data_IF_134084448901
#
_entry.id   IF_134084448901
#
_cell.length_a   1.000
_cell.length_b   1.000
_cell.length_c   1.000
_cell.angle_alpha   90.00
_cell.angle_beta   90.00
_cell.angle_gamma   90.00
#
_symmetry.space_group_name_H-M   'P 1'
#
loop_
_entity.id
_entity.type
_entity.pdbx_description
1 polymer ?
#
# COMPACT_ATOMS: atom_id res chain seq x y z
N UNK A 1 25.27 -39.98 -22.27
CA UNK A 1 24.84 -38.37 -22.33
C UNK A 1 24.12 -37.79 -21.56
N UNK A 2 25.09 -36.99 -20.80
CA UNK A 2 24.85 -36.28 -19.55
C UNK A 2 23.16 -35.45 -19.68
N UNK A 3 21.98 -35.37 -18.70
CA UNK A 3 20.85 -34.84 -18.80
C UNK A 3 20.33 -34.72 -18.02
N UNK A 4 20.36 -33.45 -17.08
CA UNK A 4 19.22 -32.80 -15.96
C UNK A 4 19.69 -34.05 -14.57
N UNK A 5 20.00 -33.87 -13.86
CA UNK A 5 19.62 -33.54 -12.09
C UNK A 5 18.78 -32.39 -12.16
N UNK A 6 17.97 -32.20 -11.80
CA UNK A 6 17.28 -30.85 -11.07
C UNK A 6 16.20 -31.61 -9.99
N UNK A 7 17.07 -31.00 -8.67
CA UNK A 7 16.35 -31.20 -7.60
C UNK A 7 15.59 -30.59 -6.89
N UNK A 8 13.88 -30.93 -6.97
CA UNK A 8 12.55 -30.18 -6.72
C UNK A 8 12.99 -30.13 -5.26
N UNK A 9 13.16 -29.09 -5.31
CA UNK A 9 12.63 -28.12 -3.66
C UNK A 9 11.22 -27.17 -4.18
N UNK A 10 10.39 -27.58 -3.25
CA UNK A 10 9.07 -27.67 -3.40
C UNK A 10 8.85 -25.90 -3.07
N UNK A 11 7.84 -25.27 -3.61
CA UNK A 11 7.75 -24.42 -3.78
C UNK A 11 7.18 -23.66 -2.36
N UNK A 12 7.48 -23.44 -1.16
CA UNK A 12 7.26 -23.42 0.15
C UNK A 12 8.09 -22.15 0.73
N UNK A 13 6.62 -21.34 1.08
CA UNK A 13 6.62 -19.81 1.09
C UNK A 13 5.88 -19.76 2.36
N UNK A 14 6.37 -18.55 3.44
CA UNK A 14 5.96 -18.54 4.91
C UNK A 14 5.53 -17.01 4.91
N UNK A 15 4.50 -16.48 5.44
CA UNK A 15 3.71 -15.65 6.14
C UNK A 15 3.79 -15.45 7.46
N UNK A 16 3.35 -14.38 8.13
CA UNK A 16 3.93 -14.11 9.26
C UNK A 16 5.33 -13.99 9.55
N UNK A 17 5.91 -12.94 9.67
CA UNK A 17 7.36 -13.06 9.18
C UNK A 17 8.11 -12.59 10.60
N UNK A 18 7.49 -11.83 11.24
CA UNK A 18 7.73 -11.59 13.09
C UNK A 18 6.79 -11.79 13.67
N UNK A 19 6.72 -10.48 15.11
CA UNK A 19 6.32 -10.82 16.24
C UNK A 19 5.11 -10.11 16.26
N UNK A 20 5.12 -8.88 15.57
CA UNK A 20 3.95 -7.92 14.68
C UNK A 20 2.99 -7.62 13.84
N UNK A 21 2.28 -8.17 13.67
CA UNK A 21 1.53 -8.47 11.92
C UNK A 21 1.00 -6.99 12.00
N UNK A 22 0.69 -6.22 12.57
CA UNK A 22 0.13 -5.01 12.09
C UNK A 22 1.65 -4.05 11.38
N UNK A 23 2.88 -4.57 11.98
CA UNK A 23 4.37 -3.90 11.36
C UNK A 23 4.33 -4.36 10.17
N UNK A 24 4.03 -5.35 9.62
CA UNK A 24 4.25 -6.25 8.35
C UNK A 24 3.48 -5.94 7.59
N UNK A 25 2.76 -4.48 7.53
CA UNK A 25 1.35 -4.42 6.34
C UNK A 25 2.41 -4.02 5.04
N UNK A 26 2.97 -2.91 5.42
CA UNK A 26 4.20 -2.54 4.18
C UNK A 26 4.63 -3.88 3.15
N UNK A 27 5.23 -4.68 4.38
CA UNK A 27 5.78 -6.15 3.45
C UNK A 27 4.59 -6.33 2.63
N UNK A 28 3.32 -6.57 3.14
CA UNK A 28 1.93 -7.31 2.33
C UNK A 28 2.18 -6.39 1.21
N UNK A 29 2.09 -5.06 1.24
CA UNK A 29 1.88 -3.70 0.18
C UNK A 29 2.61 -4.16 -0.67
N UNK A 30 3.76 -4.27 -0.73
CA UNK A 30 5.03 -4.48 -1.50
C UNK A 30 5.25 -5.64 -2.39
N UNK A 31 4.79 -7.11 -1.68
CA UNK A 31 3.84 -8.42 -2.33
C UNK A 31 3.00 -7.93 -3.46
N UNK A 32 1.92 -7.01 -3.06
CA UNK A 32 0.65 -6.97 -3.58
C UNK A 32 1.00 -6.29 -4.70
N UNK A 33 2.15 -5.13 -4.62
CA UNK A 33 2.62 -4.10 -5.58
C UNK A 33 3.45 -4.56 -6.48
N UNK A 34 4.22 -5.64 -6.44
CA UNK A 34 4.98 -6.31 -7.20
C UNK A 34 4.04 -7.07 -8.46
N UNK A 35 3.11 -7.61 -7.38
CA UNK A 35 2.26 -8.72 -8.31
C UNK A 35 1.49 -8.10 -9.51
N UNK A 36 1.03 -6.85 -8.61
CA UNK A 36 0.54 -5.67 -10.06
C UNK A 36 1.39 -5.24 -10.93
N UNK A 37 2.36 -4.82 -10.94
CA UNK A 37 3.12 -4.36 -11.81
C UNK A 37 3.74 -5.10 -12.42
N UNK A 38 4.08 -7.06 -12.57
CA UNK A 38 4.02 -7.40 -12.84
C UNK A 38 3.14 -7.77 -13.52
N UNK A 39 2.16 -7.90 -13.03
CA UNK A 39 0.92 -8.33 -14.38
C UNK A 39 0.32 -7.14 -15.25
N UNK A 40 0.57 -5.92 -14.87
CA UNK A 40 0.59 -4.75 -15.87
C UNK A 40 1.58 -4.70 -16.55
N UNK A 41 2.69 -4.66 -16.40
CA UNK A 41 3.40 -5.06 -17.72
C UNK A 41 3.38 -6.15 -18.53
N UNK A 42 3.24 -7.01 -18.43
CA UNK A 42 2.79 -8.47 -18.73
C UNK A 42 1.14 -8.33 -20.04
N UNK A 43 0.10 -7.70 -19.03
CA UNK A 43 -0.95 -7.27 -20.15
C UNK A 43 -0.50 -6.32 -21.24
N UNK A 44 0.14 -5.11 -20.63
CA UNK A 44 0.56 -3.81 -21.38
C UNK A 44 1.40 -4.44 -22.79
N UNK A 45 2.17 -5.04 -22.95
CA UNK A 45 2.94 -6.34 -24.09
C UNK A 45 2.34 -6.93 -24.73
N UNK A 46 0.77 -7.37 -24.52
CA UNK A 46 0.27 -8.04 -25.03
C UNK A 46 -0.82 -7.74 -26.43
N UNK A 47 -0.51 -7.73 -27.22
CA UNK A 47 -1.40 -7.03 -28.71
C UNK A 47 -2.96 -7.13 -28.55
N UNK A 48 -3.49 -8.14 -27.43
CA UNK A 48 -4.87 -8.11 -27.27
C UNK A 48 -5.23 -8.54 -25.41
N UNK A 49 -5.74 -7.90 -25.08
CA UNK A 49 -6.18 -7.94 -23.73
C UNK A 49 -7.82 -7.88 -22.94
N UNK A 50 -8.03 -8.77 -22.87
CA UNK A 50 -9.25 -9.24 -22.14
C UNK A 50 -9.52 -7.97 -20.90
N UNK A 51 -10.86 -8.04 -20.25
CA UNK A 51 -11.55 -6.67 -19.53
C UNK A 51 -10.94 -7.59 -18.15
N UNK A 52 -11.09 -8.68 -18.26
CA UNK A 52 -11.16 -9.76 -17.14
C UNK A 52 -9.78 -10.07 -16.75
N UNK A 53 -8.83 -9.91 -17.46
CA UNK A 53 -7.19 -9.55 -17.19
C UNK A 53 -6.88 -8.89 -16.64
N UNK A 54 -7.45 -7.82 -16.89
CA UNK A 54 -7.20 -5.77 -16.42
C UNK A 54 -7.29 -6.00 -15.12
N UNK A 55 -8.88 -6.00 -14.79
CA UNK A 55 -9.69 -5.76 -13.34
C UNK A 55 -8.61 -6.34 -11.97
N UNK A 56 -8.21 -7.59 -12.08
CA UNK A 56 -7.51 -8.00 -10.99
C UNK A 56 -5.85 -7.29 -10.71
N UNK A 57 -5.55 -6.55 -11.55
CA UNK A 57 -4.23 -5.74 -11.42
C UNK A 57 -4.60 -4.51 -10.75
N UNK A 58 -5.91 -3.96 -11.24
CA UNK A 58 -6.58 -2.17 -10.57
C UNK A 58 -6.79 -2.41 -9.37
N UNK A 59 -7.48 -4.48 -8.85
CA UNK A 59 -7.84 -4.31 -7.28
C UNK A 59 -6.07 -4.88 -6.98
N UNK A 60 -5.57 -5.42 -6.93
CA UNK A 60 -4.01 -5.11 -6.73
C UNK A 60 -2.91 -3.90 -6.18
N UNK A 61 -3.31 -3.02 -6.69
CA UNK A 61 -2.99 -1.62 -6.60
C UNK A 61 -3.42 -0.79 -5.58
N UNK A 62 -4.90 -1.03 -5.56
CA UNK A 62 -5.36 -0.26 -5.01
C UNK A 62 -5.37 -1.04 -3.18
N UNK A 63 -4.69 -2.53 -3.57
CA UNK A 63 -4.95 -3.13 -2.00
C UNK A 63 -3.56 -2.72 -1.53
N UNK A 64 -2.38 -2.71 -2.92
CA UNK A 64 -1.28 -2.63 -2.15
C UNK A 64 -1.28 -0.86 -1.12
N UNK A 65 -1.70 -0.07 -1.94
CA UNK A 65 -1.90 1.32 -1.58
C UNK A 65 -2.56 1.67 -0.38
N UNK A 66 -3.88 0.41 0.16
CA UNK A 66 -4.36 0.27 1.57
C UNK A 66 -3.53 0.19 2.18
N UNK A 67 -2.70 -1.09 2.12
CA UNK A 67 -1.68 -1.50 3.09
C UNK A 67 -0.55 -0.97 3.37
N UNK A 68 0.07 0.30 2.41
CA UNK A 68 0.83 0.79 2.66
C UNK A 68 0.58 2.38 3.65
N UNK A 69 -1.05 2.83 3.17
CA UNK A 69 -1.01 4.01 4.19
C UNK A 69 -1.40 3.40 5.62
N UNK A 70 -1.93 2.05 5.70
CA UNK A 70 -2.24 1.31 7.52
C UNK A 70 -0.97 1.53 7.65
N UNK A 71 0.21 0.64 6.52
CA UNK A 71 1.19 -0.23 7.66
C UNK A 71 2.33 1.03 8.04
N UNK A 72 2.54 2.75 7.37
CA UNK A 72 2.96 3.74 7.57
C UNK A 72 2.71 4.88 8.61
N UNK A 73 1.29 4.53 8.71
CA UNK A 73 0.45 5.68 9.70
C UNK A 73 0.71 4.52 11.08
N UNK A 74 0.70 3.34 10.73
CA UNK A 74 1.02 2.65 12.03
C UNK A 74 2.23 2.83 12.65
N UNK A 75 3.68 2.62 11.84
CA UNK A 75 5.08 3.48 11.91
C UNK A 75 4.83 4.84 12.67
N UNK A 76 4.22 5.44 11.91
CA UNK A 76 4.02 7.00 12.30
C UNK A 76 3.61 7.03 13.43
N UNK A 77 2.47 6.65 14.54
CA UNK A 77 2.01 6.25 15.56
C UNK A 77 3.25 5.69 16.54
N UNK A 78 4.16 4.64 16.30
CA UNK A 78 4.88 4.49 16.86
C UNK A 78 5.99 5.71 17.50
N UNK A 79 6.18 6.22 16.32
CA UNK A 79 7.41 7.29 16.22
C UNK A 79 6.75 8.16 17.42
N UNK A 80 5.28 8.56 16.92
CA UNK A 80 5.26 9.83 17.41
C UNK A 80 4.95 9.50 19.23
N UNK A 81 4.75 8.55 19.40
CA UNK A 81 4.90 8.06 21.00
C UNK A 81 6.17 8.09 21.52
N UNK A 82 7.30 7.72 20.87
CA UNK A 82 9.04 8.22 21.20
C UNK A 82 8.84 9.20 21.49
N UNK A 83 8.82 9.86 20.70
CA UNK A 83 8.71 11.82 20.19
C UNK A 83 8.08 11.93 21.18
N UNK A 84 7.28 11.81 22.20
CA UNK A 84 6.04 12.21 22.88
C UNK A 84 5.18 13.16 22.59
N UNK A 85 4.87 12.43 21.45
CA UNK A 85 3.31 13.15 20.79
C UNK A 85 2.28 12.16 21.53
N UNK A 86 1.21 13.22 22.02
CA UNK A 86 -0.03 12.04 22.95
C UNK A 86 -0.73 11.55 22.15
N UNK A 87 -0.83 11.37 20.94
CA UNK A 87 -1.97 10.50 20.14
C UNK A 87 -1.44 9.43 19.82
N UNK A 88 -1.94 8.17 20.68
CA UNK A 88 -1.73 6.69 20.51
C UNK A 88 -2.72 6.57 18.89
N UNK A 89 -1.99 6.09 17.41
CA UNK A 89 -2.38 5.95 16.47
C UNK A 89 -3.60 4.50 16.50
N UNK A 90 -4.48 4.47 16.29
CA UNK A 90 -5.30 3.33 16.15
C UNK A 90 -5.25 3.04 14.43
N UNK A 91 -4.88 1.80 13.68
CA UNK A 91 -4.80 1.75 12.05
C UNK A 91 -6.10 1.38 11.97
N UNK A 92 -7.26 2.22 11.17
CA UNK A 92 -8.87 2.22 11.33
C UNK A 92 -8.77 0.63 10.38
N UNK A 93 -10.20 0.01 10.85
CA UNK A 93 -10.40 -1.24 10.21
C UNK A 93 -11.32 -1.17 8.95
N UNK A 94 -11.54 0.04 8.76
CA UNK A 94 -12.10 0.09 7.21
C UNK A 94 -11.18 0.80 6.27
N UNK A 95 -11.82 0.56 5.05
CA UNK A 95 -10.89 0.22 3.53
C UNK A 95 -10.95 1.69 3.04
N UNK A 96 -12.11 2.81 3.37
CA UNK A 96 -11.91 3.88 2.96
C UNK A 96 -10.87 4.41 2.99
N UNK A 97 -10.17 4.97 1.52
CA UNK A 97 -8.91 5.55 1.30
C UNK A 97 -8.29 7.14 1.93
N UNK A 98 -9.64 7.82 1.69
CA UNK A 98 -9.74 9.39 1.71
C UNK A 98 -9.57 9.46 3.08
N UNK A 99 -10.37 8.95 4.10
CA UNK A 99 -10.51 9.16 5.41
C UNK A 99 -8.87 8.47 6.09
N UNK A 100 -8.42 7.44 5.49
CA UNK A 100 -6.99 6.91 6.25
C UNK A 100 -5.63 8.02 5.48
N UNK A 101 -6.06 8.26 4.25
CA UNK A 101 -5.11 9.24 3.53
C UNK A 101 -5.17 10.80 4.79
N UNK A 102 -6.23 11.05 4.96
CA UNK A 102 -6.32 12.31 5.54
C UNK A 102 -5.80 11.98 7.08
N UNK A 103 -5.70 10.81 7.38
CA UNK A 103 -5.13 10.84 8.85
C UNK A 103 -3.51 10.54 8.64
N UNK A 104 -3.40 10.00 7.62
CA UNK A 104 -1.89 9.66 7.23
C UNK A 104 -1.38 11.55 7.21
N UNK A 105 -1.44 11.54 6.29
CA UNK A 105 -1.11 13.35 5.79
C UNK A 105 -1.29 13.61 7.39
N UNK A 106 -2.36 14.09 8.05
CA UNK A 106 -2.03 14.73 9.04
C UNK A 106 -1.19 14.65 10.19
N UNK A 107 -0.31 12.82 10.01
CA UNK A 107 0.44 12.42 10.80
C UNK A 107 2.11 12.84 10.28
N UNK A 108 1.98 12.92 8.79
CA UNK A 108 3.06 13.09 8.66
C UNK A 108 3.44 14.10 8.82
N UNK A 109 2.83 15.45 8.66
CA UNK A 109 2.61 16.69 8.95
C UNK A 109 3.38 17.23 10.02
N UNK A 110 2.66 16.19 11.18
CA UNK A 110 3.07 16.71 12.55
C UNK A 110 4.70 16.20 12.39
N UNK A 111 4.91 15.43 12.65
CA UNK A 111 6.55 14.39 12.40
C UNK A 111 7.46 15.06 11.83
N UNK A 112 7.36 15.86 10.13
CA UNK A 112 7.67 16.26 9.46
C UNK A 112 7.74 17.35 9.25
N UNK A 113 7.46 18.40 9.66
CA UNK A 113 6.76 19.70 9.40
C UNK A 113 7.75 20.73 8.13
N UNK A 114 7.27 21.10 7.61
CA UNK A 114 7.91 21.99 6.54
C UNK A 114 8.56 20.66 5.28
N UNK A 115 8.43 19.64 5.53
CA UNK A 115 8.86 19.06 4.69
C UNK A 115 8.54 19.25 2.91
N UNK A 116 8.93 19.91 1.94
CA UNK A 116 8.33 20.22 0.78
C UNK A 116 8.10 18.95 -0.14
N UNK A 117 8.86 17.85 0.02
CA UNK A 117 8.98 16.78 -1.09
C UNK A 117 8.04 15.60 -0.26
N UNK A 118 7.33 15.62 1.13
CA UNK A 118 6.77 14.82 1.61
C UNK A 118 5.23 15.72 1.51
N UNK A 119 5.22 17.18 1.26
CA UNK A 119 4.06 17.52 1.04
C UNK A 119 3.45 17.34 -0.12
N UNK A 120 4.46 17.24 -0.97
CA UNK A 120 3.85 16.91 -2.87
C UNK A 120 3.54 15.75 -3.17
N UNK A 121 4.29 14.91 -2.08
CA UNK A 121 3.72 13.47 -2.35
C UNK A 121 2.57 13.27 -1.58
N UNK A 122 1.99 13.70 -0.50
CA UNK A 122 0.65 13.53 -0.08
C UNK A 122 -0.54 14.07 -0.94
N UNK A 123 -0.11 15.06 -1.78
CA UNK A 123 -1.07 15.68 -2.29
C UNK A 123 -0.90 15.05 -3.65
N UNK A 124 -0.14 13.95 -4.35
CA UNK A 124 -0.14 12.91 -4.86
C UNK A 124 -1.40 12.00 -4.48
N UNK A 125 -0.84 11.31 -3.11
CA UNK A 125 -1.91 10.07 -2.79
C UNK A 125 -2.93 10.42 -2.48
N UNK A 126 -2.96 12.03 -1.95
CA UNK A 126 -4.48 12.03 -1.64
C UNK A 126 -5.75 12.78 -2.99
N UNK A 127 -5.19 12.71 -4.04
CA UNK A 127 -5.70 12.97 -5.36
C UNK A 127 -5.98 11.18 -5.94
N UNK A 128 -5.16 10.51 -6.00
CA UNK A 128 -5.05 9.23 -6.12
C UNK A 128 -6.30 8.05 -5.68
N UNK A 129 -5.85 8.40 -4.17
CA UNK A 129 -6.87 7.89 -2.96
C UNK A 129 -8.46 8.74 -3.21
N UNK A 130 -8.49 9.59 -3.85
CA UNK A 130 -10.31 10.49 -4.23
C UNK A 130 -10.76 9.85 -5.79
N UNK A 131 -9.51 9.32 -6.50
CA UNK A 131 -9.66 8.68 -7.61
C UNK A 131 -10.56 7.34 -7.76
N UNK A 132 -9.90 6.71 -6.57
CA UNK A 132 -10.20 5.49 -6.13
C UNK A 132 -11.27 5.37 -5.32
N UNK A 133 -11.69 6.54 -4.61
CA UNK A 133 -12.81 6.52 -3.70
C UNK A 133 -13.64 6.46 -4.66
N UNK A 134 -13.74 6.82 -5.37
CA UNK A 134 -14.80 7.12 -7.14
C UNK A 134 -15.22 5.50 -7.62
N UNK A 135 -13.94 4.92 -8.00
CA UNK A 135 -14.01 3.62 -8.88
C UNK A 135 -14.35 2.41 -7.89
N UNK A 136 -14.17 2.52 -6.86
CA UNK A 136 -14.02 1.74 -5.59
C UNK A 136 -13.97 1.77 -3.92
N UNK A 137 -14.80 2.35 -3.61
CA UNK A 137 -14.78 3.09 -2.35
C UNK A 137 -14.58 2.57 -1.14
N UNK A 138 -15.39 0.75 -1.61
CA UNK A 138 -15.11 0.18 0.00
C UNK A 138 -14.66 -1.32 -0.50
N UNK A 139 -13.55 -1.52 -1.36
CA UNK A 139 -12.65 -2.53 -2.15
C UNK A 139 -12.99 -3.64 -2.56
N UNK A 140 -14.47 -3.34 -3.07
CA UNK A 140 -15.56 -4.44 -3.55
C UNK A 140 -15.64 -4.53 -5.28
N UNK A 141 -15.57 -3.22 -5.52
CA UNK A 141 -15.51 -3.12 -6.92
C UNK A 141 -15.17 -3.51 -8.15
N UNK A 142 -14.10 -4.02 -7.54
CA UNK A 142 -13.44 -5.22 -8.49
C UNK A 142 -12.78 -7.21 -8.10
N UNK A 143 -13.66 -7.03 -7.05
CA UNK A 143 -13.94 -8.46 -6.66
C UNK A 143 -15.10 -9.79 -7.10
N UNK A 144 -16.47 -8.40 -7.08
CA UNK A 144 -17.17 -8.88 -7.18
C UNK A 144 -18.53 -7.91 -8.00
N UNK A 145 -18.81 -9.03 -8.91
CA UNK A 145 -19.82 -7.66 -9.91
C UNK A 145 -21.00 -6.92 -8.87
N UNK A 146 -21.08 -7.49 -7.91
CA UNK A 146 -22.59 -6.87 -6.86
C UNK A 146 -22.03 -6.50 -5.57
N UNK A 147 -22.34 -5.30 -4.83
CA UNK A 147 -21.72 -4.99 -3.61
C UNK A 147 -23.02 -6.04 -2.84
N UNK A 148 -22.74 -5.98 -1.23
CA UNK A 148 -22.86 -6.72 -0.20
C UNK A 148 -24.64 -6.58 -0.28
N UNK A 149 -24.88 -5.31 -0.69
CA UNK A 149 -26.77 -5.15 -0.78
C UNK A 149 -27.18 -5.56 -2.18
N UNK A 150 -26.56 -6.47 -3.14
CA UNK A 150 -26.67 -7.02 -4.08
C UNK A 150 -26.80 -5.70 -5.72
N UNK A 151 -26.45 -4.89 -5.21
CA UNK A 151 -26.28 -3.54 -6.68
C UNK A 151 -25.44 -3.80 -7.33
N UNK A 152 -25.15 -3.44 -8.73
CA UNK A 152 -23.83 -3.41 -9.14
C UNK A 152 -22.85 -2.64 -8.83
N UNK A 153 -21.47 -3.50 -8.41
CA UNK A 153 -20.42 -3.00 -7.94
C UNK A 153 -19.67 -1.59 -8.74
N UNK A 154 -19.89 -1.34 -9.69
CA UNK A 154 -19.57 -0.35 -10.57
C UNK A 154 -20.59 0.58 -11.33
N UNK A 155 -20.35 1.03 -11.70
CA UNK A 155 -21.63 2.23 -12.73
C UNK A 155 -21.38 1.37 -14.45
N UNK A 156 -22.75 1.22 -15.47
CA UNK A 156 -22.53 1.15 -16.37
C UNK A 156 -21.17 1.37 -16.77
N UNK A 157 -20.54 0.76 -18.06
CA UNK A 157 -19.20 1.43 -19.08
C UNK A 157 -17.69 2.08 -18.13
N UNK A 158 -17.95 1.92 -16.91
CA UNK A 158 -16.81 2.33 -16.46
C UNK A 158 -15.67 1.82 -16.79
N UNK A 159 -14.59 2.72 -17.35
CA UNK A 159 -13.63 2.60 -18.26
C UNK A 159 -12.06 2.83 -16.92
N UNK A 160 -11.11 2.73 -16.95
CA UNK A 160 -9.78 2.45 -16.23
C UNK A 160 -9.08 1.94 -17.42
N UNK A 161 -7.60 3.24 -17.77
CA UNK A 161 -6.56 3.13 -18.59
C UNK A 161 -5.81 2.28 -17.77
N UNK A 162 -5.18 0.83 -17.89
CA UNK A 162 -4.13 0.52 -17.37
C UNK A 162 -2.86 1.05 -17.17
N UNK A 163 -2.24 1.76 -18.31
CA UNK A 163 -1.18 2.50 -18.79
C UNK A 163 -0.93 3.95 -17.35
N UNK A 164 -2.10 4.61 -17.50
CA UNK A 164 -2.19 5.13 -16.63
C UNK A 164 -2.59 4.86 -15.11
N UNK A 165 -2.85 4.10 -14.59
CA UNK A 165 -2.91 3.18 -13.53
C UNK A 165 -1.65 2.63 -13.12
N UNK A 166 -1.08 2.23 -14.17
CA UNK A 166 0.88 1.57 -14.03
C UNK A 166 1.80 2.31 -13.29
N UNK A 167 1.20 3.74 -14.35
CA UNK A 167 2.38 4.93 -14.44
C UNK A 167 2.37 5.60 -12.97
N UNK A 168 1.04 5.83 -12.58
CA UNK A 168 0.74 6.32 -11.18
C UNK A 168 1.10 5.73 -10.34
N UNK A 169 0.33 4.66 -10.15
CA UNK A 169 0.87 3.74 -8.82
C UNK A 169 2.22 3.09 -8.98
N UNK A 170 3.12 2.74 -9.99
CA UNK A 170 4.47 2.58 -9.71
C UNK A 170 5.23 3.94 -8.75
N UNK A 171 4.90 4.92 -9.07
CA UNK A 171 5.51 6.05 -8.44
C UNK A 171 4.98 6.16 -7.21
N UNK A 172 3.66 6.01 -7.20
CA UNK A 172 3.87 6.33 -5.27
C UNK A 172 3.81 5.15 -4.48
N UNK A 173 3.75 3.83 -4.93
CA UNK A 173 4.24 2.55 -4.62
C UNK A 173 5.96 2.79 -4.13
N UNK A 174 6.99 3.06 -4.82
CA UNK A 174 8.28 3.49 -5.13
C UNK A 174 8.35 4.19 -3.42
N UNK A 175 7.42 5.65 -3.70
CA UNK A 175 7.81 6.43 -2.79
C UNK A 175 7.36 6.18 -1.75
N UNK A 176 6.50 5.11 -1.68
CA UNK A 176 5.71 4.49 0.04
C UNK A 176 6.89 3.66 0.28
N UNK A 177 7.47 2.74 -0.37
CA UNK A 177 8.81 1.88 -0.11
C UNK A 177 9.78 2.83 0.21
N UNK A 178 10.08 3.93 0.18
CA UNK A 178 11.52 4.98 0.45
C UNK A 178 10.67 5.25 1.83
N UNK A 179 9.72 5.56 2.31
CA UNK A 179 9.03 6.11 3.48
C UNK A 179 8.90 5.31 4.45
N UNK A 180 8.58 3.99 4.04
CA UNK A 180 9.05 3.09 4.85
C UNK A 180 9.73 2.73 5.29
N UNK A 181 11.02 2.76 4.22
CA UNK A 181 12.63 2.61 5.24
C UNK A 181 12.97 3.90 5.73
N UNK A 182 12.74 4.72 5.58
CA UNK A 182 13.17 6.02 6.51
C UNK A 182 12.21 6.05 7.88
N UNK A 183 10.71 5.74 8.00
CA UNK A 183 10.53 5.29 9.15
C UNK A 183 10.88 4.20 9.89
N UNK A 184 10.98 3.46 9.66
CA UNK A 184 11.81 2.13 10.39
C UNK A 184 13.47 2.89 11.30
N UNK A 185 14.39 3.50 9.93
CA UNK A 185 15.74 3.78 10.41
C UNK A 185 14.90 4.49 11.76
N UNK A 186 14.26 6.09 11.70
CA UNK A 186 14.29 6.64 12.54
C UNK A 186 13.93 5.99 13.51
N UNK A 187 12.71 5.33 13.93
CA UNK A 187 12.18 4.13 15.09
C UNK A 187 13.44 3.30 15.57
N UNK A 188 14.15 2.82 15.38
CA UNK A 188 15.46 2.39 16.03
C UNK A 188 16.22 2.63 16.27
N UNK A 189 16.57 4.28 15.80
CA UNK A 189 17.46 5.41 16.50
C UNK A 189 16.63 5.85 17.50
N UNK A 190 15.39 6.27 17.34
CA UNK A 190 14.54 6.96 18.53
C UNK A 190 14.70 5.87 19.55
N UNK A 191 14.34 4.27 19.13
CA UNK A 191 14.55 3.86 20.24
C UNK A 191 15.53 3.13 21.42
N UNK A 192 16.79 3.01 20.40
CA UNK A 192 17.96 2.67 20.87
C UNK A 192 18.06 4.41 22.13
N UNK A 193 17.99 5.29 21.33
CA UNK A 193 18.71 7.00 22.31
C UNK A 193 17.77 6.90 23.48
N UNK A 194 16.79 6.00 23.53
CA UNK A 194 15.66 5.72 24.84
C UNK A 194 16.13 5.12 25.51
N UNK A 195 16.10 3.53 25.35
CA UNK A 195 17.37 2.73 25.76
C UNK A 195 18.91 3.35 26.46
N UNK A 196 19.24 4.55 26.16
CA UNK A 196 20.76 5.19 26.63
C UNK A 196 20.29 5.75 27.37
N UNK A 197 19.17 6.04 27.70
CA UNK A 197 19.03 7.37 28.82
C UNK A 197 18.41 6.10 30.16
N UNK A 198 17.99 5.62 29.95
CA UNK A 198 17.62 4.33 31.08
C UNK A 198 18.29 3.70 31.91
N UNK A 199 19.32 3.52 31.48
CA UNK A 199 20.68 3.42 31.86
C UNK A 199 21.50 4.38 32.91
#
# INVERSE_FOLDING_TARGET
MRGFRGSGRESVFVINFGRHPAAEMCTFAKGYGRAASTLSRELLAREHVADYDVYPAVFLFRHALELYLKGTLYLLGQLGGLEGHSDSVTVPNHHRLPPLTAEWTRKLGELFPGDQELAGFTCAVTRTTSEFARLDRDSFSYRYPTDPKGNPSTPENQSVSLEAMFRVMSQILNSFEAIDLMLRARLREATDSRCALDR
#
